data_IF_170439592114
#
_entry.id   IF_170439592114
#
_cell.length_a   1.000
_cell.length_b   1.000
_cell.length_c   1.000
_cell.angle_alpha   90.00
_cell.angle_beta   90.00
_cell.angle_gamma   90.00
#
_symmetry.space_group_name_H-M   'P 1'
#
loop_
_entity.id
_entity.type
_entity.pdbx_description
1 polymer ?
#
# COMPACT_ATOMS: atom_id res chain seq x y z
N UNK A 1 1.87 -4.64 5.01
CA UNK A 1 1.00 -3.46 4.18
C UNK A 1 -0.60 -4.25 4.18
N UNK A 2 -0.53 -5.27 3.60
CA UNK A 2 -1.82 -5.86 3.12
C UNK A 2 -1.86 -6.71 4.27
N UNK A 3 -3.08 -7.06 4.65
CA UNK A 3 -3.43 -8.06 4.86
C UNK A 3 -4.42 -9.52 4.62
N UNK A 4 -4.27 -10.67 4.66
CA UNK A 4 -4.00 -11.45 4.14
C UNK A 4 -5.05 -12.59 5.11
N UNK A 5 -6.49 -13.24 4.77
CA UNK A 5 -6.88 -13.96 5.63
C UNK A 5 -7.35 -13.32 7.36
N UNK A 6 -6.41 -13.40 7.91
CA UNK A 6 -6.49 -12.98 9.56
C UNK A 6 -4.77 -12.47 10.09
N UNK A 7 -4.31 -12.00 8.99
CA UNK A 7 -2.89 -11.96 9.42
C UNK A 7 -2.38 -10.81 8.06
N UNK A 8 -1.67 -9.74 9.03
CA UNK A 8 -1.33 -8.58 8.26
C UNK A 8 -1.95 -6.85 8.59
N UNK A 9 -1.96 -6.08 7.68
CA UNK A 9 -2.73 -5.10 8.61
C UNK A 9 -2.62 -4.11 7.06
N UNK A 10 -3.74 -3.30 7.17
CA UNK A 10 -4.73 -2.68 6.04
C UNK A 10 -4.44 -1.02 5.68
N UNK A 11 -2.91 -1.07 5.14
CA UNK A 11 -2.65 -0.36 4.95
C UNK A 11 -2.66 -0.52 3.08
N UNK A 12 -2.10 -1.28 2.66
CA UNK A 12 -2.99 -1.66 1.31
C UNK A 12 -3.86 -2.16 0.94
N UNK A 13 -4.07 -2.86 -0.15
CA UNK A 13 -5.83 -3.79 -0.25
C UNK A 13 -5.46 -4.91 0.25
N UNK A 14 -7.22 -5.42 1.13
CA UNK A 14 -7.36 -6.71 1.32
C UNK A 14 -7.04 -7.68 0.09
N UNK A 15 -6.20 -8.73 0.39
CA UNK A 15 -5.53 -9.90 -0.56
C UNK A 15 -6.47 -10.92 -0.38
N UNK A 16 -6.72 -11.47 0.59
CA UNK A 16 -7.92 -12.55 0.91
C UNK A 16 -8.26 -12.79 -0.27
N UNK A 17 -9.50 -11.60 -0.65
CA UNK A 17 -10.65 -12.49 -2.14
C UNK A 17 -10.14 -11.79 -3.20
N UNK A 18 -8.95 -11.48 -3.41
CA UNK A 18 -8.31 -10.85 -4.48
C UNK A 18 -7.76 -12.24 -5.61
N UNK A 19 -7.37 -11.56 -6.77
CA UNK A 19 -7.31 -12.67 -7.57
C UNK A 19 -6.11 -13.21 -7.35
N UNK A 20 -5.85 -13.79 -6.39
CA UNK A 20 -3.71 -14.66 -5.96
C UNK A 20 -3.81 -15.65 -6.84
N UNK A 21 -4.73 -16.60 -7.54
CA UNK A 21 -4.37 -17.47 -8.20
C UNK A 21 -4.12 -17.06 -9.97
N UNK A 22 -4.53 -16.04 -10.19
CA UNK A 22 -3.96 -15.24 -11.48
C UNK A 22 -2.75 -15.06 -11.54
N UNK A 23 -2.05 -15.83 -11.79
CA UNK A 23 -0.25 -15.05 -11.99
C UNK A 23 -0.09 -14.08 -12.75
N UNK A 24 -0.76 -13.84 -13.77
CA UNK A 24 -0.31 -12.71 -14.78
C UNK A 24 -1.06 -11.11 -13.56
N UNK A 25 -2.16 -11.46 -12.71
CA UNK A 25 -2.67 -10.60 -12.43
C UNK A 25 -1.87 -10.16 -11.60
N UNK A 26 -1.20 -11.19 -10.23
CA UNK A 26 -0.17 -11.04 -9.18
C UNK A 26 1.57 -10.72 -9.33
N UNK A 27 1.58 -11.08 -10.94
CA UNK A 27 2.80 -10.12 -11.43
C UNK A 27 2.81 -9.14 -11.86
N UNK A 28 1.63 -8.49 -12.56
CA UNK A 28 1.20 -7.61 -12.55
C UNK A 28 1.90 -6.47 -11.62
N UNK A 29 0.46 -6.32 -10.44
CA UNK A 29 1.01 -5.90 -9.70
C UNK A 29 2.51 -5.65 -8.78
N UNK A 30 2.83 -7.03 -9.25
CA UNK A 30 4.24 -6.80 -8.01
C UNK A 30 5.26 -6.44 -9.07
N UNK A 31 5.47 -6.50 -10.05
CA UNK A 31 6.49 -5.74 -11.21
C UNK A 31 6.10 -4.39 -11.55
N UNK A 32 4.95 -3.96 -11.57
CA UNK A 32 4.33 -2.88 -11.91
C UNK A 32 3.78 -2.29 -11.04
N UNK A 33 3.45 -2.03 -10.44
CA UNK A 33 2.44 -1.26 -9.12
C UNK A 33 2.01 -0.01 -9.75
N UNK A 34 2.52 0.79 -10.29
CA UNK A 34 2.64 2.08 -10.68
C UNK A 34 1.64 2.14 -11.80
N UNK A 35 1.42 1.02 -12.38
CA UNK A 35 0.25 0.76 -13.90
C UNK A 35 -0.67 1.33 -13.62
N UNK A 36 -1.90 0.74 -12.17
CA UNK A 36 -3.11 0.32 -12.18
C UNK A 36 -2.98 0.64 -11.01
N UNK A 37 -3.42 1.98 -10.07
CA UNK A 37 -3.60 2.13 -8.77
C UNK A 37 -4.89 2.47 -8.29
N UNK A 38 -5.90 1.17 -7.08
CA UNK A 38 -7.15 1.43 -7.03
C UNK A 38 -7.50 3.01 -6.63
N UNK A 39 -8.71 3.38 -6.84
CA UNK A 39 -8.83 4.61 -6.27
C UNK A 39 -8.73 5.12 -4.76
N UNK A 40 -8.86 3.93 -4.50
CA UNK A 40 -9.21 4.63 -2.68
C UNK A 40 -7.57 4.40 -2.42
N UNK A 41 -6.67 3.50 -2.82
CA UNK A 41 -4.79 3.49 -2.73
C UNK A 41 -4.13 4.65 -3.19
N UNK A 42 -4.61 5.69 -3.91
CA UNK A 42 -3.61 6.71 -4.41
C UNK A 42 -3.49 7.33 -3.99
N UNK A 43 -1.91 7.68 -3.52
CA UNK A 43 -1.40 8.47 -2.16
C UNK A 43 -1.69 10.25 -2.91
N UNK A 44 -1.62 10.82 -1.64
CA UNK A 44 -1.75 12.61 -2.34
C UNK A 44 -0.39 12.78 -1.18
N UNK A 45 0.10 14.07 -1.78
CA UNK A 45 1.27 14.71 -1.31
C UNK A 45 0.89 15.83 -1.02
N UNK A 46 0.80 16.51 0.71
CA UNK A 46 0.70 17.78 0.94
C UNK A 46 2.06 18.20 1.06
N UNK A 47 2.34 19.86 1.00
CA UNK A 47 3.13 20.46 1.50
C UNK A 47 2.85 21.69 2.52
N UNK A 48 3.12 21.79 3.36
CA UNK A 48 2.57 22.71 4.72
C UNK A 48 2.89 24.01 4.45
N UNK A 49 2.67 25.05 4.88
CA UNK A 49 3.44 26.13 4.74
C UNK A 49 4.59 26.39 5.44
N UNK A 50 4.73 25.77 6.54
CA UNK A 50 6.11 25.17 6.95
C UNK A 50 7.13 24.29 6.80
N UNK A 51 6.68 24.21 4.94
CA UNK A 51 7.76 23.40 4.32
C UNK A 51 7.57 22.27 4.44
N UNK A 52 6.76 21.62 5.50
CA UNK A 52 6.77 19.63 5.92
C UNK A 52 5.92 19.20 4.57
N UNK A 53 6.71 18.09 4.25
CA UNK A 53 6.00 17.18 2.88
C UNK A 53 6.06 15.94 3.49
N UNK A 54 4.37 15.58 3.68
CA UNK A 54 3.64 14.55 3.92
C UNK A 54 3.05 13.70 2.53
N UNK A 55 3.25 12.38 2.56
CA UNK A 55 2.93 11.75 1.38
C UNK A 55 1.85 10.37 1.88
N UNK A 56 0.79 10.06 1.84
CA UNK A 56 -0.08 9.18 2.11
C UNK A 56 -1.54 8.73 1.55
N UNK A 57 -1.84 7.65 1.57
CA UNK A 57 -3.23 7.56 1.41
C UNK A 57 -4.37 8.74 2.37
N UNK A 58 -4.97 9.11 1.80
CA UNK A 58 -6.17 9.86 2.36
C UNK A 58 -7.45 8.79 3.12
N UNK A 59 -6.97 8.63 4.29
CA UNK A 59 -7.84 7.14 5.12
C UNK A 59 -9.18 8.25 5.70
N UNK A 60 -9.30 9.47 5.97
CA UNK A 60 -10.31 10.41 6.76
C UNK A 60 -10.13 12.13 6.33
N UNK A 61 -11.02 12.68 6.14
CA UNK A 61 -11.36 14.33 5.39
C UNK A 61 -12.43 14.48 6.57
N UNK A 62 -12.44 15.80 7.26
CA UNK A 62 -13.15 16.23 7.09
C UNK A 62 -12.63 17.97 7.30
N UNK A 63 -13.55 19.21 7.54
CA UNK A 63 -13.17 20.60 7.36
C UNK A 63 -12.15 21.56 7.82
N UNK A 64 -11.60 20.39 8.46
CA UNK A 64 -10.52 20.89 9.62
C UNK A 64 -9.10 20.06 9.30
N UNK A 65 -9.08 19.11 9.20
CA UNK A 65 -7.75 18.10 9.30
C UNK A 65 -7.98 17.18 7.81
N UNK A 66 -7.15 16.81 7.75
CA UNK A 66 -6.74 15.47 6.86
C UNK A 66 -6.03 14.66 7.57
N UNK A 67 -6.18 13.51 7.35
CA UNK A 67 -5.77 12.38 7.69
C UNK A 67 -5.14 11.38 6.97
N UNK A 68 -3.44 11.26 6.66
CA UNK A 68 -2.74 10.22 6.05
C UNK A 68 -2.29 9.55 6.17
N UNK A 69 -2.79 8.10 5.70
CA UNK A 69 -1.84 6.84 6.00
C UNK A 69 -0.73 6.87 4.98
N UNK A 70 0.61 7.65 6.03
CA UNK A 70 2.07 7.01 5.20
C UNK A 70 2.47 5.78 5.52
N UNK A 71 3.76 5.15 5.20
CA UNK A 71 4.21 3.66 4.84
C UNK A 71 3.85 3.43 6.63
N UNK A 72 4.64 3.97 7.34
CA UNK A 72 4.78 3.72 9.23
C UNK A 72 3.65 4.28 9.55
N UNK A 73 2.64 5.51 9.60
CA UNK A 73 1.69 5.92 10.76
C UNK A 73 0.54 6.97 10.11
N UNK A 74 -0.28 7.10 10.85
CA UNK A 74 -1.14 7.79 10.77
C UNK A 74 -0.32 9.28 11.09
N UNK A 75 -0.96 10.11 10.01
CA UNK A 75 -0.54 11.71 10.02
C UNK A 75 -1.78 12.59 10.06
N UNK A 76 -1.93 13.46 10.85
CA UNK A 76 -3.17 14.50 11.16
C UNK A 76 -2.72 15.67 10.38
N UNK A 77 -2.89 16.19 9.43
CA UNK A 77 -2.87 17.52 8.87
C UNK A 77 -3.62 18.75 9.41
N UNK A 78 -3.67 19.64 9.84
CA UNK A 78 -4.53 20.61 9.63
C UNK A 78 -4.72 21.17 8.34
N UNK A 79 -5.73 21.63 7.64
CA UNK A 79 -6.12 21.66 6.26
C UNK A 79 -5.76 23.60 6.24
N UNK A 80 -6.21 24.28 7.31
CA UNK A 80 -5.44 25.62 7.05
C UNK A 80 -3.79 26.15 7.27
N UNK A 81 -3.34 24.90 7.36
CA UNK A 81 -1.49 24.73 7.08
C UNK A 81 -1.27 24.37 5.98
N UNK A 82 -1.51 23.74 4.58
CA UNK A 82 -1.98 22.76 3.53
C UNK A 82 -1.76 24.18 2.63
N UNK A 83 -0.36 24.30 2.24
CA UNK A 83 0.02 24.80 1.07
C UNK A 83 -0.22 24.59 -0.35
N UNK A 84 0.45 23.02 -0.56
CA UNK A 84 0.21 22.41 -1.88
C UNK A 84 -0.54 20.81 -1.70
N UNK A 85 -1.49 20.73 -2.17
CA UNK A 85 -2.09 19.23 -1.98
C UNK A 85 -2.09 18.60 -3.43
N UNK A 86 -1.61 17.77 -3.67
CA UNK A 86 -1.54 17.29 -5.30
C UNK A 86 -2.00 15.68 -5.18
N UNK A 87 -2.15 15.19 -6.16
CA UNK A 87 -2.20 13.43 -6.05
C UNK A 87 -1.05 13.03 -6.94
N UNK A 88 -0.39 11.87 -6.25
CA UNK A 88 0.59 11.82 -6.65
C UNK A 88 0.21 10.08 -7.72
N UNK A 89 1.43 10.43 -8.94
CA UNK A 89 1.18 9.04 -9.73
C UNK A 89 1.87 7.89 -9.19
N UNK A 90 2.87 7.84 -8.30
CA UNK A 90 3.34 6.44 -7.74
C UNK A 90 2.24 6.16 -6.67
N UNK A 91 2.40 4.61 -6.72
CA UNK A 91 1.40 3.64 -5.35
C UNK A 91 2.72 3.54 -4.07
N UNK A 92 1.90 3.16 -2.94
CA UNK A 92 2.61 3.16 -2.41
C UNK A 92 3.24 1.54 -2.04
N UNK A 93 3.01 0.75 -2.74
CA UNK A 93 4.03 -0.47 -3.01
C UNK A 93 4.90 -0.26 -3.89
N UNK A 94 6.01 -0.65 -3.27
CA UNK A 94 7.01 -0.03 -4.03
C UNK A 94 7.56 -1.13 -5.44
N UNK A 95 8.25 -0.42 -6.39
CA UNK A 95 8.56 -1.01 -7.52
C UNK A 95 10.04 -1.51 -7.09
N UNK A 96 10.28 -2.94 -7.82
CA UNK A 96 11.77 -3.86 -7.39
C UNK A 96 11.54 -4.43 -6.02
N UNK A 97 10.67 -4.81 -6.02
CA UNK A 97 10.61 -5.81 -4.97
C UNK A 97 10.75 -7.31 -5.01
N UNK A 98 11.01 -7.77 -6.43
CA UNK A 98 10.78 -9.48 -6.50
C UNK A 98 12.55 -9.11 -7.12
N UNK A 99 13.17 -8.16 -7.50
CA UNK A 99 14.77 -8.12 -7.78
C UNK A 99 15.21 -8.19 -6.73
N UNK A 100 15.10 -8.01 -5.71
CA UNK A 100 15.31 -8.59 -4.38
C UNK A 100 15.86 -9.48 -3.45
N UNK A 101 14.63 -10.23 -4.26
CA UNK A 101 14.70 -11.80 -3.67
C UNK A 101 15.07 -12.90 -4.21
N UNK A 102 15.26 -13.61 -3.95
CA UNK A 102 16.14 -15.21 -4.48
C UNK A 102 14.95 -15.80 -5.45
N UNK A 103 15.43 -16.41 -6.23
CA UNK A 103 14.23 -16.90 -7.56
C UNK A 103 13.25 -18.06 -6.58
N UNK A 104 13.80 -18.72 -5.94
CA UNK A 104 13.16 -19.57 -4.32
C UNK A 104 12.12 -18.92 -3.95
N UNK A 105 12.59 -17.98 -3.48
CA UNK A 105 11.46 -16.83 -2.45
C UNK A 105 10.63 -16.56 -3.73
N UNK A 106 10.71 -16.02 -4.76
CA UNK A 106 9.72 -15.58 -5.49
C UNK A 106 8.79 -16.56 -5.57
N UNK A 107 9.58 -17.79 -6.18
CA UNK A 107 8.31 -19.13 -6.21
C UNK A 107 7.70 -18.82 -4.89
N UNK A 108 8.61 -19.23 -3.62
CA UNK A 108 7.45 -19.51 -2.62
C UNK A 108 6.45 -18.47 -2.30
N UNK A 109 6.43 -17.19 -2.43
CA UNK A 109 5.86 -16.05 -2.17
C UNK A 109 4.78 -15.89 -3.28
N UNK A 110 4.80 -16.57 -4.67
CA UNK A 110 3.67 -16.74 -5.25
C UNK A 110 2.52 -17.81 -5.00
N UNK A 111 3.19 -19.16 -4.28
CA UNK A 111 2.64 -19.88 -3.82
C UNK A 111 2.18 -19.70 -2.69
N UNK A 112 2.60 -19.43 -1.82
CA UNK A 112 1.81 -18.90 -0.78
C UNK A 112 1.22 -17.80 -0.71
N UNK A 113 0.82 -16.89 -1.99
CA UNK A 113 -0.38 -16.16 -2.22
C UNK A 113 -1.31 -16.85 -2.88
N UNK A 114 -1.20 -17.73 -3.54
CA UNK A 114 -2.10 -18.79 -4.11
C UNK A 114 -2.66 -19.90 -3.26
N UNK A 115 -2.50 -20.24 -1.87
CA UNK A 115 -3.26 -21.29 -0.98
C UNK A 115 -4.58 -20.29 -0.33
N UNK A 116 -5.51 -21.38 -0.14
CA UNK A 116 -6.58 -21.64 0.19
C UNK A 116 -6.87 -20.81 1.69
N UNK A 117 -6.39 -21.26 2.67
CA UNK A 117 -6.09 -20.65 3.85
C UNK A 117 -4.32 -20.39 4.33
N UNK A 118 -4.39 -19.97 5.60
CA UNK A 118 -3.57 -19.65 6.41
C UNK A 118 -2.35 -20.23 6.72
N UNK A 119 -1.04 -20.66 6.33
CA UNK A 119 0.22 -21.68 7.05
C UNK A 119 -0.27 -20.86 8.41
N UNK A 120 0.79 -22.18 9.14
CA UNK A 120 1.24 -21.79 10.39
C UNK A 120 2.13 -21.03 10.47
N UNK A 121 2.13 -19.43 10.98
CA UNK A 121 2.47 -18.11 11.30
C UNK A 121 3.80 -18.46 12.12
N UNK A 122 4.94 -17.61 12.29
CA UNK A 122 5.98 -17.94 13.13
C UNK A 122 5.28 -17.21 14.38
N UNK A 123 5.55 -17.89 15.48
CA UNK A 123 5.34 -16.95 16.85
C UNK A 123 6.13 -15.90 16.86
N UNK A 124 5.72 -14.35 17.47
CA UNK A 124 6.26 -13.41 17.48
C UNK A 124 7.22 -13.00 18.86
#
# INVERSE_FOLDING_TARGET
CHRLFDAGKAIGPELTGSQRRNLDYVLSNLLDPNAVIGRDYRMTVVVTDGGRVVTGIVREENSQTLTLQTANDLVIVPKNEIDVRKQSPVSMMPEGMLQKMKPNEVRDLLKYLALDEQVSLPAD
#
